data_IF_974200992756
#
_entry.id   IF_974200992756
#
_cell.length_a   1.000
_cell.length_b   1.000
_cell.length_c   1.000
_cell.angle_alpha   90.00
_cell.angle_beta   90.00
_cell.angle_gamma   90.00
#
_symmetry.space_group_name_H-M   'P 1'
#
loop_
_entity.id
_entity.type
_entity.pdbx_description
1 polymer ?
#
# COMPACT_ATOMS: atom_id res chain seq x y z
N UNK A 1 23.66 -21.74 -16.66
CA UNK A 1 23.77 -21.37 -18.29
C UNK A 1 25.36 -21.01 -18.47
N UNK A 2 25.72 -20.33 -17.62
CA UNK A 2 27.37 -20.15 -17.96
C UNK A 2 28.35 -20.77 -17.01
N UNK A 3 28.24 -21.71 -16.23
CA UNK A 3 28.92 -23.04 -16.30
C UNK A 3 29.21 -24.13 -16.77
N UNK A 4 27.79 -24.42 -17.39
CA UNK A 4 27.70 -25.25 -19.01
C UNK A 4 28.20 -25.06 -19.89
N UNK A 5 28.19 -23.87 -20.33
CA UNK A 5 29.21 -23.06 -21.37
C UNK A 5 30.87 -22.93 -21.51
N UNK A 6 31.16 -22.89 -20.22
CA UNK A 6 32.73 -23.14 -19.74
C UNK A 6 32.67 -24.59 -19.78
N UNK A 7 32.18 -25.57 -19.42
CA UNK A 7 32.19 -26.93 -19.15
C UNK A 7 32.70 -27.19 -20.53
N UNK A 8 32.07 -26.83 -21.79
CA UNK A 8 32.05 -27.01 -23.12
C UNK A 8 33.41 -26.77 -23.63
N UNK A 9 33.54 -25.78 -23.05
CA UNK A 9 34.95 -25.14 -23.41
C UNK A 9 35.84 -25.04 -22.84
N UNK A 10 36.46 -26.51 -21.77
CA UNK A 10 37.37 -27.03 -20.57
C UNK A 10 37.80 -25.31 -19.68
N UNK A 11 36.80 -24.61 -19.64
CA UNK A 11 37.60 -23.66 -18.73
C UNK A 11 37.09 -23.76 -17.42
N UNK A 12 37.43 -22.86 -16.62
CA UNK A 12 37.17 -22.83 -14.91
C UNK A 12 35.85 -22.28 -14.58
N UNK A 13 34.87 -22.81 -13.77
CA UNK A 13 33.92 -22.33 -13.64
C UNK A 13 33.88 -21.02 -12.83
N UNK A 14 32.63 -20.46 -12.63
CA UNK A 14 32.53 -19.20 -12.49
C UNK A 14 32.59 -18.97 -10.83
N UNK A 15 33.63 -17.81 -10.83
CA UNK A 15 33.26 -17.51 -9.27
C UNK A 15 31.91 -16.77 -8.72
N UNK A 16 32.04 -17.03 -7.42
CA UNK A 16 30.74 -16.54 -6.58
C UNK A 16 30.20 -15.08 -7.24
N UNK A 17 30.42 -14.52 -7.31
CA UNK A 17 30.45 -12.81 -7.98
C UNK A 17 29.98 -12.85 -8.80
N UNK A 18 30.17 -13.70 -10.22
CA UNK A 18 30.51 -13.75 -11.53
C UNK A 18 28.99 -12.94 -11.82
N UNK A 19 27.79 -13.13 -11.07
CA UNK A 19 26.61 -12.45 -11.94
C UNK A 19 25.94 -10.74 -11.96
N UNK A 20 26.74 -10.63 -9.86
CA UNK A 20 26.49 -9.56 -9.85
C UNK A 20 27.60 -8.55 -10.25
N UNK A 21 28.85 -8.88 -10.94
CA UNK A 21 30.04 -8.51 -11.27
C UNK A 21 29.51 -8.14 -13.35
N UNK A 22 28.86 -9.45 -14.01
CA UNK A 22 28.48 -9.64 -15.23
C UNK A 22 27.60 -8.38 -15.01
N UNK A 23 26.27 -8.52 -14.29
CA UNK A 23 25.20 -6.95 -15.00
C UNK A 23 25.89 -5.70 -14.41
N UNK A 24 26.89 -5.60 -13.81
CA UNK A 24 27.57 -4.19 -13.39
C UNK A 24 28.22 -3.81 -14.41
N UNK A 25 28.53 -4.89 -15.35
CA UNK A 25 29.96 -4.47 -16.58
C UNK A 25 28.70 -4.47 -17.63
N UNK A 26 27.67 -4.99 -18.12
CA UNK A 26 26.78 -3.81 -19.30
C UNK A 26 25.31 -3.10 -18.42
N UNK A 27 26.32 -1.73 -18.95
CA UNK A 27 24.93 -1.23 -18.75
C UNK A 27 23.80 -0.93 -19.36
N UNK A 28 23.36 -1.76 -20.01
CA UNK A 28 21.94 -1.92 -20.40
C UNK A 28 21.47 -3.14 -19.42
N UNK A 29 21.47 -3.67 -18.76
CA UNK A 29 21.74 -4.36 -17.71
C UNK A 29 20.70 -3.80 -16.59
N UNK A 30 19.65 -3.70 -15.84
CA UNK A 30 19.35 -3.58 -14.59
C UNK A 30 18.96 -4.20 -13.90
N UNK A 31 19.20 -4.51 -12.62
CA UNK A 31 18.68 -5.37 -11.43
C UNK A 31 17.42 -4.74 -10.62
N UNK A 32 16.44 -5.00 -11.06
CA UNK A 32 15.26 -4.47 -10.14
C UNK A 32 14.09 -5.78 -10.02
N UNK A 33 13.64 -5.30 -8.81
CA UNK A 33 12.91 -6.06 -7.98
C UNK A 33 11.22 -6.04 -8.98
N UNK A 34 11.39 -7.19 -8.91
CA UNK A 34 9.68 -7.04 -9.16
C UNK A 34 8.70 -6.98 -8.24
N UNK A 35 7.86 -6.18 -8.54
CA UNK A 35 6.70 -6.02 -7.98
C UNK A 35 5.60 -7.66 -7.90
N UNK A 36 4.55 -7.77 -6.65
CA UNK A 36 4.20 -8.84 -6.42
C UNK A 36 3.10 -8.27 -7.50
N UNK A 37 2.79 -8.89 -8.35
CA UNK A 37 1.47 -8.34 -9.19
C UNK A 37 0.33 -9.56 -8.62
N UNK A 38 -0.98 -9.06 -8.52
CA UNK A 38 -2.07 -9.96 -8.19
C UNK A 38 -2.19 -10.42 -9.92
N UNK A 39 -2.70 -11.87 -9.44
CA UNK A 39 -2.81 -12.57 -10.92
C UNK A 39 -4.50 -12.37 -11.36
N UNK A 40 -5.32 -12.17 -10.43
CA UNK A 40 -6.91 -11.75 -11.03
C UNK A 40 -6.64 -10.54 -11.76
N UNK A 41 -5.92 -9.52 -11.02
CA UNK A 41 -5.63 -8.29 -11.59
C UNK A 41 -5.16 -8.41 -12.55
N UNK A 42 -4.32 -9.37 -12.98
CA UNK A 42 -3.45 -9.48 -14.28
C UNK A 42 -4.72 -9.64 -15.48
N UNK A 43 -5.67 -10.99 -14.71
CA UNK A 43 -6.93 -11.69 -15.65
C UNK A 43 -7.67 -10.49 -16.37
N UNK A 44 -7.97 -9.57 -15.43
CA UNK A 44 -9.32 -8.61 -15.29
C UNK A 44 -8.53 -7.15 -16.13
N UNK A 45 -7.71 -6.98 -16.46
CA UNK A 45 -6.80 -5.94 -16.91
C UNK A 45 -6.76 -6.34 -18.49
N UNK A 46 -7.93 -5.99 -19.44
CA UNK A 46 -8.09 -5.33 -20.98
C UNK A 46 -7.61 -4.36 -21.22
N UNK A 47 -6.58 -4.06 -21.84
CA UNK A 47 -6.25 -3.15 -22.25
C UNK A 47 -7.09 -1.90 -23.31
N UNK A 48 -8.32 -2.83 -23.76
CA UNK A 48 -8.72 -1.71 -25.00
C UNK A 48 -10.38 -2.03 -23.93
N UNK A 49 -10.45 -2.61 -22.93
CA UNK A 49 -11.69 -1.59 -22.26
C UNK A 49 -11.24 -0.53 -21.10
N UNK A 50 -9.85 -0.88 -20.75
CA UNK A 50 -9.49 0.28 -20.12
C UNK A 50 -9.94 1.54 -20.72
N UNK A 51 -8.76 1.16 -22.00
CA UNK A 51 -8.38 2.76 -22.88
C UNK A 51 -10.10 3.14 -23.39
N UNK A 52 -10.73 2.39 -23.86
CA UNK A 52 -12.30 2.55 -24.10
C UNK A 52 -13.18 3.76 -22.71
N UNK A 53 -12.73 3.20 -21.39
CA UNK A 53 -13.43 3.82 -19.95
C UNK A 53 -12.77 5.17 -20.14
N UNK A 54 -11.22 5.39 -20.10
CA UNK A 54 -10.94 6.30 -20.21
C UNK A 54 -11.24 7.21 -21.07
N UNK A 55 -11.33 6.98 -22.01
CA UNK A 55 -11.75 7.68 -23.17
C UNK A 55 -13.25 8.40 -23.08
N UNK A 56 -13.72 7.55 -22.55
CA UNK A 56 -14.96 8.22 -22.47
C UNK A 56 -15.75 8.77 -21.10
N UNK A 57 -14.53 8.81 -20.31
CA UNK A 57 -14.49 9.70 -19.11
C UNK A 57 -14.13 10.97 -19.42
N UNK A 58 -12.92 11.30 -20.32
CA UNK A 58 -12.32 12.72 -20.97
C UNK A 58 -13.77 13.21 -21.98
N UNK A 59 -14.36 12.39 -22.42
CA UNK A 59 -14.96 13.04 -23.39
C UNK A 59 -16.50 13.31 -22.44
N UNK A 60 -16.96 12.66 -21.16
CA UNK A 60 -18.26 13.02 -20.15
C UNK A 60 -17.26 14.56 -19.65
N UNK A 61 -15.91 14.37 -19.33
CA UNK A 61 -15.57 15.51 -18.78
C UNK A 61 -15.67 16.68 -19.28
N UNK A 62 -15.06 16.67 -20.75
CA UNK A 62 -15.38 17.68 -21.83
C UNK A 62 -16.46 18.41 -21.90
N UNK A 63 -17.40 17.19 -22.34
CA UNK A 63 -18.83 17.76 -22.89
C UNK A 63 -19.28 18.90 -21.37
N UNK A 64 -19.66 18.34 -20.57
CA UNK A 64 -20.04 18.69 -19.72
C UNK A 64 -19.29 19.98 -18.61
N UNK A 65 -18.15 19.90 -19.36
CA UNK A 65 -17.10 21.23 -18.73
C UNK A 65 -16.82 20.92 -17.05
N UNK A 66 -16.71 19.54 -16.51
CA UNK A 66 -16.72 19.31 -15.59
C UNK A 66 -15.23 19.74 -15.02
N UNK A 67 -14.83 21.39 -13.85
CA UNK A 67 -14.00 21.72 -13.07
C UNK A 67 -12.95 20.16 -12.81
N UNK A 68 -11.85 20.31 -12.85
CA UNK A 68 -10.89 19.13 -12.29
C UNK A 68 -11.00 19.46 -10.31
N UNK A 69 -11.31 20.41 -9.83
CA UNK A 69 -11.67 20.63 -9.01
C UNK A 69 -12.94 19.95 -8.40
N UNK A 70 -13.89 19.53 -9.01
CA UNK A 70 -14.83 18.88 -8.80
C UNK A 70 -15.20 17.40 -8.98
N UNK A 71 -13.60 16.97 -9.14
CA UNK A 71 -13.50 15.87 -9.57
C UNK A 71 -12.83 14.95 -8.66
N UNK A 72 -13.54 14.42 -7.62
CA UNK A 72 -13.13 13.57 -6.66
C UNK A 72 -12.59 12.04 -6.34
N UNK A 73 -11.82 11.41 -5.80
CA UNK A 73 -11.65 9.77 -5.56
C UNK A 73 -12.23 10.03 -4.26
N UNK A 74 -12.93 8.60 -3.98
CA UNK A 74 -13.31 8.13 -3.08
C UNK A 74 -13.23 6.57 -2.36
N UNK A 75 -12.31 6.50 -1.44
CA UNK A 75 -12.08 5.62 -1.12
C UNK A 75 -12.43 5.13 0.16
N UNK A 76 -11.94 3.99 1.25
CA UNK A 76 -12.11 3.18 2.04
C UNK A 76 -11.09 2.32 2.38
N UNK A 77 -10.03 3.08 3.67
CA UNK A 77 -9.12 2.14 4.42
C UNK A 77 -9.60 1.55 5.83
N UNK A 78 -9.51 0.14 6.04
CA UNK A 78 -8.83 0.08 7.47
C UNK A 78 -7.88 0.06 7.95
N UNK A 79 -8.18 0.41 9.28
CA UNK A 79 -6.64 0.52 10.19
C UNK A 79 -7.01 -0.49 11.34
N UNK A 80 -6.09 -1.82 11.56
CA UNK A 80 -6.39 -2.03 12.71
C UNK A 80 -5.86 -1.97 13.50
N UNK A 81 -6.51 -1.92 14.50
CA UNK A 81 -6.16 -1.76 16.17
C UNK A 81 -5.22 -2.23 16.82
N UNK A 82 -4.31 -2.06 17.74
CA UNK A 82 -3.32 -3.05 18.10
C UNK A 82 -2.33 -4.10 17.50
N UNK A 83 -2.51 -3.42 16.01
CA UNK A 83 -1.20 -4.53 15.46
C UNK A 83 0.66 -3.56 15.80
N UNK A 84 1.02 -4.26 16.43
CA UNK A 84 2.83 -3.51 16.89
C UNK A 84 3.51 -3.91 15.47
N UNK A 85 3.81 -2.73 14.69
CA UNK A 85 4.56 -3.13 14.22
C UNK A 85 5.92 -3.18 14.53
N UNK A 86 7.07 -4.26 13.63
CA UNK A 86 8.45 -4.26 14.22
C UNK A 86 8.95 -2.88 14.60
N UNK A 87 9.36 -2.56 15.80
CA UNK A 87 9.70 -1.20 15.80
C UNK A 87 11.24 -1.61 15.88
N UNK A 88 12.23 -1.15 16.20
CA UNK A 88 13.97 -0.68 16.32
C UNK A 88 14.27 -0.35 17.58
N UNK A 89 14.38 -1.84 18.47
CA UNK A 89 14.98 -1.44 19.70
C UNK A 89 16.57 -1.40 20.22
N UNK A 90 16.98 -0.54 21.12
CA UNK A 90 18.30 -0.82 21.21
C UNK A 90 18.02 -1.23 22.65
N UNK A 91 18.50 -2.66 22.59
CA UNK A 91 18.78 -3.74 23.51
C UNK A 91 20.30 -3.93 23.89
N UNK A 92 20.39 -4.80 25.56
CA UNK A 92 21.80 -4.55 25.69
C UNK A 92 22.46 -5.98 24.97
N UNK A 93 23.78 -5.72 24.74
CA UNK A 93 24.78 -6.74 23.72
C UNK A 93 24.34 -8.63 24.11
N UNK A 94 24.07 -8.81 25.64
CA UNK A 94 23.68 -10.03 25.84
C UNK A 94 22.64 -11.13 25.92
N UNK A 95 21.60 -9.79 25.57
CA UNK A 95 20.10 -10.43 25.03
C UNK A 95 20.53 -11.42 23.87
N UNK A 96 20.06 -12.99 23.44
CA UNK A 96 19.92 -13.76 23.00
C UNK A 96 18.70 -13.79 22.37
N UNK A 97 17.95 -13.39 21.05
CA UNK A 97 17.00 -13.44 20.41
C UNK A 97 16.22 -12.30 19.99
N UNK A 98 15.63 -12.26 19.19
CA UNK A 98 14.56 -10.61 18.90
C UNK A 98 13.82 -10.59 20.32
N UNK A 99 13.50 -9.18 20.98
CA UNK A 99 12.85 -8.68 22.27
C UNK A 99 11.37 -8.96 21.34
N UNK A 100 10.73 -9.77 22.26
CA UNK A 100 9.05 -9.88 22.12
C UNK A 100 8.00 -9.34 22.72
N UNK A 101 7.56 -8.18 21.57
CA UNK A 101 6.41 -7.24 22.35
C UNK A 101 5.10 -8.05 22.44
N UNK A 102 4.75 -8.72 23.70
CA UNK A 102 3.59 -9.34 23.51
C UNK A 102 2.41 -8.09 22.90
N UNK A 103 1.87 -8.54 21.90
CA UNK A 103 0.43 -7.77 21.35
C UNK A 103 -0.83 -8.17 22.19
N UNK A 104 -1.40 -7.19 22.34
CA UNK A 104 -2.91 -7.32 22.87
C UNK A 104 -3.39 -7.79 21.57
N UNK A 105 -4.38 -9.22 22.10
CA UNK A 105 -5.09 -9.60 21.24
C UNK A 105 -6.30 -9.64 20.57
N UNK A 106 -6.87 -7.82 21.05
CA UNK A 106 -7.73 -7.11 20.63
C UNK A 106 -7.70 -6.37 19.39
N UNK A 107 -7.99 -7.45 18.10
CA UNK A 107 -7.91 -6.99 16.42
C UNK A 107 -9.08 -6.13 16.11
N UNK A 108 -8.99 -5.04 17.09
CA UNK A 108 -10.63 -4.00 16.15
C UNK A 108 -10.16 -3.31 15.19
N UNK A 109 -11.07 -3.31 14.50
CA UNK A 109 -10.56 -2.33 12.95
C UNK A 109 -11.52 -0.87 13.14
N UNK A 110 -10.83 -0.28 12.65
CA UNK A 110 -10.99 1.26 12.50
C UNK A 110 -11.28 1.50 10.93
N UNK A 111 -12.82 1.50 10.15
CA UNK A 111 -12.90 2.26 8.45
C UNK A 111 -12.90 3.16 8.59
N UNK A 112 -11.80 4.18 7.59
CA UNK A 112 -11.62 5.59 7.24
C UNK A 112 -12.20 5.27 5.74
N UNK A 113 -13.52 6.28 5.70
CA UNK A 113 -13.92 6.85 3.82
C UNK A 113 -13.21 7.78 3.89
N UNK A 114 -12.70 7.78 2.96
CA UNK A 114 -12.30 9.45 2.19
C UNK A 114 -12.38 9.83 0.87
N UNK A 115 -12.76 11.27 1.09
CA UNK A 115 -12.20 11.71 -0.64
C UNK A 115 -11.30 12.82 -0.88
N UNK A 116 -10.47 12.83 -1.62
CA UNK A 116 -9.45 13.63 -1.94
C UNK A 116 -9.72 14.24 -3.53
N UNK A 117 -10.04 15.38 -3.88
CA UNK A 117 -10.60 15.98 -5.13
C UNK A 117 -8.30 16.21 -6.11
N UNK A 118 -8.84 16.00 -7.12
CA UNK A 118 -7.63 16.45 -7.75
C UNK A 118 -6.57 17.14 -7.77
N UNK A 119 -7.02 18.42 -7.12
CA UNK A 119 -6.21 19.59 -6.79
C UNK A 119 -5.89 19.10 -5.51
N UNK A 120 -6.41 18.08 -4.75
CA UNK A 120 -5.28 17.68 -3.41
C UNK A 120 -6.35 18.04 -1.82
N UNK A 121 -7.18 19.10 -2.63
CA UNK A 121 -8.43 19.17 -1.19
C UNK A 121 -9.21 17.89 -0.72
N UNK A 122 -8.60 17.81 0.48
CA UNK A 122 -9.60 16.66 1.18
C UNK A 122 -11.00 16.76 2.11
N UNK A 123 -11.68 16.35 1.63
CA UNK A 123 -13.10 15.90 2.20
C UNK A 123 -13.28 15.56 3.92
N UNK A 124 -13.83 16.02 4.57
CA UNK A 124 -13.34 15.71 6.16
C UNK A 124 -13.86 13.75 5.95
N UNK A 125 -12.77 13.36 6.68
CA UNK A 125 -13.18 12.00 6.92
C UNK A 125 -14.00 11.22 7.74
N UNK A 126 -14.70 10.54 6.97
CA UNK A 126 -15.98 9.51 7.47
C UNK A 126 -15.42 8.18 8.53
N UNK A 127 -15.49 8.04 9.79
CA UNK A 127 -14.43 6.71 10.59
C UNK A 127 -15.70 6.48 11.12
N UNK A 128 -15.99 4.94 10.66
CA UNK A 128 -15.97 4.00 11.22
C UNK A 128 -15.73 2.80 12.59
N UNK A 129 -15.83 2.99 13.30
CA UNK A 129 -15.09 2.20 14.67
C UNK A 129 -16.42 0.74 14.94
N UNK A 130 -15.69 -0.40 15.20
CA UNK A 130 -16.34 -1.32 15.91
C UNK A 130 -16.67 -0.91 17.37
N UNK A 131 -18.47 -1.01 17.70
CA UNK A 131 -18.68 -0.73 19.09
C UNK A 131 -20.46 -0.42 18.75
N UNK A 132 -20.93 -1.20 20.15
CA UNK A 132 -22.26 -0.73 20.60
C UNK A 132 -22.78 0.44 20.98
N UNK A 133 -21.59 1.27 21.85
CA UNK A 133 -21.66 2.30 22.38
C UNK A 133 -20.60 3.06 22.22
N UNK A 134 -20.23 3.98 21.99
CA UNK A 134 -18.81 5.00 22.15
C UNK A 134 -18.72 6.18 22.89
N UNK A 135 -18.37 6.48 24.16
CA UNK A 135 -18.46 7.70 25.09
C UNK A 135 -17.88 8.92 23.95
N UNK A 136 -19.18 9.86 23.81
CA UNK A 136 -18.53 11.08 22.53
C UNK A 136 -17.42 12.19 23.14
N UNK A 137 -17.49 11.95 24.61
CA UNK A 137 -16.03 12.51 24.97
C UNK A 137 -14.81 12.04 24.65
N UNK A 138 -15.02 11.14 24.21
CA UNK A 138 -13.54 10.81 23.41
C UNK A 138 -13.18 11.24 22.21
N UNK A 139 -13.47 12.00 21.64
CA UNK A 139 -13.87 12.84 19.83
C UNK A 139 -14.49 14.03 20.55
N UNK A 140 -15.01 14.72 21.34
CA UNK A 140 -15.19 16.09 21.47
C UNK A 140 -14.52 16.68 22.24
N UNK A 141 -13.87 16.31 23.28
CA UNK A 141 -12.05 16.63 23.72
C UNK A 141 -11.03 16.37 23.52
N UNK A 142 -11.13 15.46 22.11
CA UNK A 142 -9.74 15.30 21.55
C UNK A 142 -8.77 16.54 20.66
N UNK A 143 -8.26 16.15 20.01
CA UNK A 143 -7.21 17.31 19.19
C UNK A 143 -7.93 16.66 17.55
N UNK A 144 -9.30 16.03 17.48
CA UNK A 144 -9.52 15.74 16.45
C UNK A 144 -10.07 16.73 15.59
N UNK A 145 -10.34 17.28 14.49
CA UNK A 145 -11.21 18.57 13.41
C UNK A 145 -12.28 18.22 14.38
N UNK A 146 -13.27 19.15 14.34
CA UNK A 146 -14.73 18.79 14.85
C UNK A 146 -16.14 18.64 13.44
N UNK A 147 -15.30 18.82 11.99
CA UNK A 147 -15.90 18.34 10.59
C UNK A 147 -15.71 17.30 10.80
N UNK A 148 -14.75 16.72 11.22
CA UNK A 148 -15.12 14.53 10.79
C UNK A 148 -16.23 14.00 11.55
N UNK A 149 -16.76 13.09 10.91
CA UNK A 149 -17.94 12.06 11.56
C UNK A 149 -17.17 10.99 11.92
N UNK A 150 -17.98 10.77 13.26
CA UNK A 150 -17.33 9.60 13.52
C UNK A 150 -18.64 8.43 14.21
N UNK A 151 -18.63 7.26 13.26
CA UNK A 151 -19.92 6.17 13.45
C UNK A 151 -19.30 5.06 14.07
N UNK A 152 -20.56 4.46 14.23
CA UNK A 152 -20.76 3.02 15.34
C UNK A 152 -20.96 1.88 14.46
N UNK A 153 -20.18 0.94 13.74
CA UNK A 153 -20.93 -0.49 13.46
C UNK A 153 -20.69 -1.68 14.20
N UNK A 154 -22.00 -2.26 14.25
CA UNK A 154 -21.47 -3.75 15.11
C UNK A 154 -20.52 -4.80 14.50
N UNK A 155 -20.06 -4.32 12.80
CA UNK A 155 -19.69 -5.21 12.23
C UNK A 155 -18.06 -4.32 12.45
N UNK A 156 -17.73 -3.11 12.26
CA UNK A 156 -16.44 -2.07 12.11
C UNK A 156 -16.85 -1.85 10.40
#
# INVERSE_FOLDING_TARGET
MANRLLRERKALRVGKNWASNFVKQQPELKTVFSRKYDYSRALCEDPELIKGWFSLVRNTIAKYGIADADIYNFDETGFMMGQITPSMVVTSSNQKGKPKLAQHGNWEWATVIQGVNSQGWTVPPYIIVKGKYHLSSWYKNSLLPKDWTIAISSNG
#
